data_IF_001389780962
#
_entry.id   IF_001389780962
#
_cell.length_a   1.000
_cell.length_b   1.000
_cell.length_c   1.000
_cell.angle_alpha   90.00
_cell.angle_beta   90.00
_cell.angle_gamma   90.00
#
_symmetry.space_group_name_H-M   'P 1'
#
loop_
_entity.id
_entity.type
_entity.pdbx_description
1 polymer ?
#
# COMPACT_ATOMS: atom_id res chain seq x y z
N UNK A 1 12.06 -8.14 -3.82
CA UNK A 1 11.57 -9.65 -3.18
C UNK A 1 11.87 -11.00 -4.06
N UNK A 2 12.63 -11.22 -5.41
CA UNK A 2 13.77 -11.84 -6.43
C UNK A 2 14.95 -12.28 -5.10
N UNK A 3 15.46 -11.16 -4.47
CA UNK A 3 16.13 -10.76 -3.17
C UNK A 3 16.71 -11.71 -1.92
N UNK A 4 15.33 -11.73 -1.41
CA UNK A 4 15.00 -11.92 -0.53
C UNK A 4 14.43 -13.67 -0.04
N UNK A 5 14.68 -14.59 -1.25
CA UNK A 5 13.91 -15.85 -1.54
C UNK A 5 14.89 -16.70 -0.29
N UNK A 6 15.91 -16.69 0.11
CA UNK A 6 15.93 -16.98 1.09
C UNK A 6 15.65 -16.53 2.59
N UNK A 7 14.99 -17.42 3.03
CA UNK A 7 14.12 -17.50 4.79
C UNK A 7 13.32 -15.99 4.85
N UNK A 8 12.65 -16.04 3.84
CA UNK A 8 11.78 -14.45 3.65
C UNK A 8 10.46 -15.00 3.42
N UNK A 9 9.34 -14.59 4.47
CA UNK A 9 7.99 -15.20 4.50
C UNK A 9 7.55 -13.61 4.73
N UNK A 10 6.38 -13.60 2.91
CA UNK A 10 5.80 -12.52 2.79
C UNK A 10 4.48 -12.67 3.39
N UNK A 11 3.89 -11.65 4.32
CA UNK A 11 2.86 -11.18 4.63
C UNK A 11 1.67 -10.10 3.75
N UNK A 12 0.56 -10.96 3.65
CA UNK A 12 0.27 -9.74 2.45
C UNK A 12 -1.61 -10.24 2.72
N UNK A 13 -2.56 -8.91 3.15
CA UNK A 13 -4.01 -9.58 3.10
C UNK A 13 -5.03 -10.21 1.94
N UNK A 14 -5.75 -10.54 2.53
CA UNK A 14 -6.60 -11.24 1.36
C UNK A 14 -7.23 -10.12 0.64
N UNK A 15 -7.48 -8.89 1.18
CA UNK A 15 -7.77 -7.85 0.37
C UNK A 15 -6.96 -7.05 0.21
N UNK A 16 -6.42 -7.31 -0.89
CA UNK A 16 -5.01 -5.92 -1.12
C UNK A 16 -5.17 -5.96 -3.22
N UNK A 17 -4.35 -5.22 -3.72
CA UNK A 17 -3.88 -5.17 -4.96
C UNK A 17 -3.61 -6.37 -5.40
N UNK A 18 -4.63 -7.31 -6.50
CA UNK A 18 -4.03 -8.67 -6.80
C UNK A 18 -3.08 -8.95 -7.06
N UNK A 19 -2.24 -7.95 -7.85
CA UNK A 19 -0.63 -8.21 -8.68
C UNK A 19 0.16 -8.72 -7.32
N UNK A 20 -0.08 -8.29 -5.92
CA UNK A 20 0.64 -9.07 -5.03
C UNK A 20 1.34 -9.98 -4.67
N UNK A 21 -0.77 -10.93 -5.12
CA UNK A 21 -0.15 -12.23 -4.94
C UNK A 21 0.49 -13.02 -5.97
N UNK A 22 0.07 -12.24 -7.60
CA UNK A 22 0.32 -12.55 -8.63
C UNK A 22 1.90 -13.04 -9.11
N UNK A 23 2.56 -11.93 -7.80
CA UNK A 23 3.98 -11.73 -8.08
C UNK A 23 5.02 -12.50 -7.38
N UNK A 24 4.00 -13.08 -5.57
CA UNK A 24 4.56 -13.98 -4.97
C UNK A 24 4.51 -15.15 -5.62
N UNK A 25 3.74 -15.44 -6.30
CA UNK A 25 3.26 -16.72 -6.91
C UNK A 25 4.19 -17.21 -8.43
N UNK A 26 4.49 -16.24 -9.09
CA UNK A 26 5.14 -16.37 -10.24
C UNK A 26 6.90 -16.03 -9.81
N UNK A 27 6.68 -15.48 -8.91
CA UNK A 27 8.48 -15.46 -8.11
C UNK A 27 8.49 -16.96 -7.13
N UNK A 28 7.54 -17.22 -6.66
CA UNK A 28 7.69 -18.65 -6.25
C UNK A 28 8.27 -18.18 -4.68
N UNK A 29 8.15 -16.73 -4.43
CA UNK A 29 8.42 -16.33 -2.66
C UNK A 29 7.27 -16.74 -1.78
N UNK A 30 7.65 -17.41 -0.71
CA UNK A 30 6.62 -17.97 -0.03
C UNK A 30 6.07 -16.48 0.84
N UNK A 31 4.89 -16.94 0.99
CA UNK A 31 3.84 -16.03 1.92
C UNK A 31 2.75 -16.57 2.55
N UNK A 32 2.07 -15.89 3.80
CA UNK A 32 0.70 -16.25 4.37
C UNK A 32 0.27 -15.24 4.36
N UNK A 33 -1.35 -15.40 4.03
CA UNK A 33 -2.43 -14.55 4.13
C UNK A 33 -2.76 -13.86 5.43
N UNK A 34 -3.09 -12.61 5.88
CA UNK A 34 -3.49 -12.10 6.76
C UNK A 34 -4.76 -11.57 6.49
N UNK A 35 -5.66 -12.47 7.38
CA UNK A 35 -7.27 -11.98 7.37
C UNK A 35 -7.51 -10.84 7.57
N UNK A 36 -8.79 -9.80 6.64
CA UNK A 36 -9.25 -8.99 5.98
C UNK A 36 -10.93 -9.67 6.55
N UNK A 37 -11.45 -9.10 7.69
CA UNK A 37 -12.50 -10.03 8.01
C UNK A 37 -13.63 -8.36 7.85
N UNK A 38 -14.53 -8.61 8.67
CA UNK A 38 -15.85 -7.99 8.89
C UNK A 38 -15.42 -7.40 10.33
N UNK A 39 -15.23 -8.43 11.24
CA UNK A 39 -14.91 -8.78 13.00
C UNK A 39 -13.88 -7.84 13.15
N UNK A 40 -12.77 -7.74 11.69
CA UNK A 40 -11.89 -6.46 12.02
C UNK A 40 -12.01 -5.28 11.16
N UNK A 41 -12.98 -5.05 10.85
CA UNK A 41 -13.46 -4.05 10.10
C UNK A 41 -12.95 -3.85 8.84
N UNK A 42 -11.98 -5.19 8.17
CA UNK A 42 -11.29 -4.89 6.92
C UNK A 42 -9.88 -4.10 7.56
N UNK A 43 -9.61 -4.20 8.69
CA UNK A 43 -8.27 -3.52 9.31
C UNK A 43 -7.84 -4.47 10.09
N UNK A 44 -6.71 -5.53 9.81
CA UNK A 44 -6.36 -6.53 10.73
C UNK A 44 -4.77 -5.52 11.66
N UNK A 45 -4.82 -6.02 12.98
CA UNK A 45 -3.60 -5.05 14.06
C UNK A 45 -2.54 -5.38 12.98
N UNK A 46 -1.77 -4.48 13.82
CA UNK A 46 -0.09 -4.45 12.88
C UNK A 46 0.25 -5.64 13.36
N UNK A 47 -0.12 -6.35 14.84
CA UNK A 47 0.96 -7.49 14.87
C UNK A 47 -0.09 -8.65 14.30
N UNK A 48 -0.73 -8.96 13.38
CA UNK A 48 -1.05 -9.83 12.78
C UNK A 48 -0.10 -10.13 11.18
N UNK A 49 0.47 -9.05 10.97
CA UNK A 49 1.37 -9.12 10.09
C UNK A 49 2.45 -9.37 10.48
N UNK A 50 3.19 -9.76 11.70
CA UNK A 50 4.31 -9.73 12.28
C UNK A 50 3.87 -11.41 13.25
N UNK A 51 3.19 -12.38 13.00
CA UNK A 51 3.17 -13.29 13.94
C UNK A 51 3.82 -14.04 13.69
N UNK A 52 4.73 -14.68 14.66
CA UNK A 52 5.73 -15.93 14.11
C UNK A 52 5.72 -17.34 14.61
N UNK A 53 4.23 -17.81 14.67
CA UNK A 53 3.61 -19.26 15.10
C UNK A 53 4.15 -19.94 14.04
N UNK A 54 4.91 -20.82 13.82
CA UNK A 54 4.79 -22.17 13.02
C UNK A 54 6.55 -21.42 12.44
N UNK A 55 7.04 -20.20 12.48
CA UNK A 55 8.29 -20.12 11.76
C UNK A 55 9.48 -20.51 12.39
N UNK A 56 10.41 -20.66 11.26
CA UNK A 56 11.67 -20.92 11.72
C UNK A 56 12.73 -19.11 12.54
N UNK A 57 13.30 -19.67 13.66
CA UNK A 57 13.80 -18.43 14.04
C UNK A 57 14.69 -17.43 13.15
N UNK A 58 15.47 -18.11 12.20
CA UNK A 58 15.91 -17.31 10.90
C UNK A 58 14.83 -16.91 9.96
N UNK A 59 13.77 -17.08 10.32
CA UNK A 59 12.90 -16.39 8.95
C UNK A 59 12.21 -15.35 9.17
N UNK A 60 12.52 -14.40 8.27
CA UNK A 60 12.47 -12.48 8.32
C UNK A 60 11.09 -12.98 7.90
N UNK A 61 10.29 -12.21 8.30
CA UNK A 61 9.08 -11.55 8.32
C UNK A 61 8.67 -9.97 7.04
N UNK A 62 8.46 -10.22 5.99
CA UNK A 62 7.80 -8.73 5.20
C UNK A 62 6.35 -9.10 5.18
N UNK A 63 5.81 -8.14 5.93
CA UNK A 63 4.59 -7.66 5.20
C UNK A 63 4.42 -6.96 3.90
N UNK A 64 3.88 -7.03 2.80
CA UNK A 64 3.15 -6.04 2.25
C UNK A 64 2.15 -5.31 2.13
N UNK A 65 2.17 -3.57 2.71
CA UNK A 65 0.85 -3.49 3.32
C UNK A 65 0.46 -2.35 2.06
N UNK A 66 -0.31 -1.92 1.75
CA UNK A 66 -1.02 -0.66 0.93
C UNK A 66 -1.73 0.37 1.77
N UNK A 67 -1.25 1.92 1.89
CA UNK A 67 -1.48 2.04 2.78
C UNK A 67 -1.33 4.15 2.37
N UNK A 68 -2.66 4.43 2.16
CA UNK A 68 -4.23 3.85 2.34
C UNK A 68 -4.11 2.55 1.47
N UNK A 69 -5.22 2.05 2.05
CA UNK A 69 -5.31 0.55 1.84
C UNK A 69 -6.54 0.35 0.37
N UNK A 70 -5.55 0.00 -0.89
CA UNK A 70 -6.61 -0.64 -2.22
C UNK A 70 -7.08 -2.36 -2.18
N UNK A 71 -8.37 -2.27 -1.64
CA UNK A 71 -8.91 -1.24 -2.01
C UNK A 71 -10.24 -0.99 -0.83
N UNK A 72 -10.20 -1.39 0.04
CA UNK A 72 -10.76 -0.74 1.38
C UNK A 72 -10.86 0.38 1.96
N UNK A 73 -9.83 1.37 1.47
CA UNK A 73 -9.51 3.01 1.80
C UNK A 73 -9.14 2.70 3.21
N UNK A 74 -9.02 1.70 4.40
CA UNK A 74 -8.69 1.89 5.63
C UNK A 74 -7.15 2.25 5.46
N UNK A 75 -6.29 2.94 6.63
CA UNK A 75 -5.53 4.09 6.75
C UNK A 75 -5.01 3.89 8.02
N UNK A 76 -3.61 3.43 7.71
CA UNK A 76 -2.60 3.49 9.30
C UNK A 76 -2.01 4.69 8.99
N UNK A 77 -2.27 5.36 10.28
CA UNK A 77 -1.98 7.14 10.71
C UNK A 77 -1.50 6.74 11.97
N UNK A 78 -1.45 8.17 12.65
CA UNK A 78 -0.66 8.67 13.56
C UNK A 78 0.33 7.23 14.55
N UNK A 79 -0.47 7.18 16.01
CA UNK A 79 0.73 6.27 16.77
C UNK A 79 0.33 4.51 16.01
N UNK A 80 -0.79 4.24 15.21
CA UNK A 80 -1.13 2.99 14.66
C UNK A 80 0.15 2.95 13.17
N UNK A 81 0.55 3.85 12.34
CA UNK A 81 1.43 4.03 11.58
C UNK A 81 2.88 3.62 12.12
N UNK A 82 3.35 4.75 13.71
CA UNK A 82 4.35 4.55 14.06
C UNK A 82 4.28 2.96 15.18
N UNK A 83 3.65 2.25 15.59
CA UNK A 83 3.87 1.04 15.94
C UNK A 83 4.32 0.05 14.84
N UNK A 84 3.84 0.21 13.59
CA UNK A 84 3.80 -0.71 12.41
C UNK A 84 5.26 -0.44 11.99
N UNK A 85 5.75 0.50 11.81
CA UNK A 85 7.49 0.90 11.57
C UNK A 85 8.08 0.58 12.40
N UNK A 86 7.92 0.79 13.93
CA UNK A 86 8.64 0.38 14.94
C UNK A 86 8.88 -1.38 14.69
N UNK A 87 7.76 -1.89 14.84
CA UNK A 87 7.88 -3.53 14.64
C UNK A 87 8.69 -4.08 13.21
N UNK A 88 8.51 -3.26 12.29
CA UNK A 88 9.05 -3.64 10.62
C UNK A 88 10.70 -3.52 11.06
N UNK A 89 11.24 -2.49 12.09
CA UNK A 89 12.56 -1.97 12.12
C UNK A 89 13.48 -2.90 13.16
N UNK A 90 12.19 -3.90 13.76
CA UNK A 90 13.05 -4.86 14.85
C UNK A 90 13.72 -6.44 14.11
N UNK A 91 14.46 -7.07 15.04
CA UNK A 91 15.23 -7.68 14.16
C UNK A 91 14.62 -8.95 13.50
N UNK A 92 14.92 -9.04 12.42
CA UNK A 92 14.48 -10.30 11.94
C UNK A 92 12.90 -9.84 10.97
N UNK A 93 12.59 -8.81 10.95
CA UNK A 93 11.65 -7.76 10.60
C UNK A 93 11.85 -7.39 9.79
N UNK A 94 10.68 -6.77 8.38
CA UNK A 94 10.95 -5.70 7.17
C UNK A 94 9.57 -5.09 7.36
N UNK A 95 9.05 -4.58 6.22
CA UNK A 95 8.24 -4.17 5.70
C UNK A 95 8.43 -3.20 4.21
N UNK A 96 7.39 -3.93 3.40
CA UNK A 96 7.27 -2.69 1.90
C UNK A 96 5.55 -2.25 2.12
N UNK A 97 5.82 -0.58 2.38
CA UNK A 97 4.79 -0.05 2.24
C UNK A 97 4.43 0.65 1.25
N UNK A 98 3.58 0.27 0.74
CA UNK A 98 3.35 1.04 -0.47
C UNK A 98 2.14 2.63 -0.73
N UNK A 99 2.85 3.42 -0.76
CA UNK A 99 2.25 4.93 -0.40
C UNK A 99 1.34 5.72 -2.00
N UNK A 100 1.55 4.71 -2.91
CA UNK A 100 0.60 5.01 -4.18
C UNK A 100 -0.39 6.32 -3.84
N UNK A 101 -1.45 5.76 -2.56
CA UNK A 101 -2.53 6.44 -2.39
C UNK A 101 -2.27 7.49 -1.32
N UNK A 102 -0.99 7.69 -0.27
CA UNK A 102 -0.33 8.72 0.60
C UNK A 102 -1.56 9.75 0.25
N UNK A 103 -1.47 10.65 -0.39
CA UNK A 103 -2.23 11.98 -0.65
C UNK A 103 -4.25 11.74 -0.66
N UNK A 104 -4.88 10.77 -0.42
CA UNK A 104 -6.07 10.32 -0.08
C UNK A 104 -6.53 10.52 0.98
N UNK A 105 -5.61 10.78 1.84
CA UNK A 105 -5.56 10.46 3.52
C UNK A 105 -5.60 12.52 3.85
N UNK A 106 -6.52 12.68 4.64
CA UNK A 106 -5.85 13.90 5.32
C UNK A 106 -5.87 14.04 7.03
N UNK A 107 -4.63 14.14 7.43
CA UNK A 107 -3.24 14.88 6.35
C UNK A 107 -2.94 13.70 5.73
N UNK A 108 -2.25 13.89 4.22
CA UNK A 108 -1.51 12.89 3.71
C UNK A 108 -0.36 12.27 4.76
N UNK A 109 -0.44 11.19 4.48
CA UNK A 109 0.34 9.92 5.63
C UNK A 109 1.71 9.15 4.98
N UNK A 110 2.50 9.48 5.46
CA UNK A 110 3.76 8.70 5.07
C UNK A 110 4.77 8.26 6.12
N UNK A 111 4.97 6.47 6.39
CA UNK A 111 5.88 5.46 7.20
C UNK A 111 7.52 6.18 7.70
N UNK A 112 8.23 7.10 6.59
CA UNK A 112 9.16 7.63 6.70
C UNK A 112 9.18 8.48 7.95
N UNK A 113 7.86 8.98 8.61
CA UNK A 113 8.59 10.01 9.14
C UNK A 113 8.31 8.73 10.91
N UNK A 114 8.30 7.75 10.61
CA UNK A 114 8.74 7.18 12.17
C UNK A 114 9.42 6.10 11.96
N UNK A 115 10.33 6.30 10.72
CA UNK A 115 11.55 5.44 10.79
C UNK A 115 12.51 6.19 11.41
N UNK A 116 13.26 5.45 12.35
CA UNK A 116 14.31 6.13 12.98
C UNK A 116 15.90 5.37 12.75
N UNK A 117 15.86 4.60 12.20
CA UNK A 117 16.85 4.27 11.52
C UNK A 117 17.27 3.28 10.00
N UNK A 118 16.35 4.30 9.12
CA UNK A 118 16.42 3.98 7.74
C UNK A 118 17.77 2.74 7.33
N UNK A 119 18.73 3.55 7.85
CA UNK A 119 19.95 2.51 6.94
C UNK A 119 20.38 1.30 7.47
N UNK A 120 19.92 1.26 8.97
CA UNK A 120 20.23 -0.76 9.45
C UNK A 120 18.66 -1.07 9.51
N UNK A 121 17.98 -0.66 8.75
CA UNK A 121 16.09 -1.32 8.74
C UNK A 121 16.24 -1.71 7.74
N UNK A 122 14.73 -3.43 7.74
CA UNK A 122 14.24 -3.48 5.97
C UNK A 122 12.75 -2.68 5.80
N UNK A 123 13.03 -1.45 5.87
CA UNK A 123 11.73 -0.41 5.53
C UNK A 123 12.29 -0.01 4.36
N UNK A 124 10.99 -0.60 3.60
CA UNK A 124 10.63 -0.10 2.08
C UNK A 124 9.83 0.67 2.09
N UNK A 125 9.94 1.89 1.45
CA UNK A 125 8.27 2.90 1.20
C UNK A 125 8.32 3.21 -0.25
N UNK A 126 7.28 2.84 -1.11
CA UNK A 126 6.82 2.61 -2.42
C UNK A 126 6.03 4.07 -2.57
N UNK A 127 6.20 4.91 -3.34
CA UNK A 127 5.58 5.81 -4.18
C UNK A 127 5.36 5.62 -5.87
N UNK A 128 4.72 6.60 -6.07
CA UNK A 128 4.48 6.97 -7.30
C UNK A 128 3.98 8.11 -7.90
N UNK A 129 4.01 9.14 -9.22
CA UNK A 129 3.58 9.69 -9.89
C UNK A 129 2.16 9.72 -9.96
N UNK A 130 1.71 7.93 -10.18
CA UNK A 130 0.52 7.65 -10.99
C UNK A 130 -0.76 8.25 -10.44
N UNK A 131 -1.12 8.47 -9.10
CA UNK A 131 -2.21 8.58 -8.25
C UNK A 131 -2.41 10.26 -7.72
N UNK A 132 -1.06 10.21 -6.44
CA UNK A 132 -1.35 11.77 -6.20
C UNK A 132 -1.22 12.62 -7.00
N UNK A 133 -0.29 12.31 -8.17
CA UNK A 133 0.16 13.54 -8.81
C UNK A 133 -0.64 13.57 -10.27
N UNK A 134 -1.35 12.24 -10.71
CA UNK A 134 -2.89 12.14 -11.89
C UNK A 134 -1.73 12.36 -12.83
N UNK A 135 -0.56 11.41 -13.05
CA UNK A 135 0.28 11.03 -14.28
C UNK A 135 0.55 9.47 -14.12
N UNK A 136 -0.38 9.02 -14.74
CA UNK A 136 -0.54 7.07 -14.47
C UNK A 136 0.56 6.99 -15.81
N UNK A 137 0.73 7.54 -17.15
CA UNK A 137 1.14 7.72 -17.95
C UNK A 137 2.87 7.60 -18.18
N UNK A 138 2.78 8.60 -17.15
CA UNK A 138 4.74 8.98 -17.09
C UNK A 138 5.57 7.22 -17.05
N UNK A 139 5.19 6.34 -16.20
CA UNK A 139 5.67 5.14 -15.71
C UNK A 139 6.84 5.70 -14.87
N UNK A 140 6.39 6.43 -13.83
CA UNK A 140 7.89 6.47 -12.51
C UNK A 140 7.31 6.40 -11.42
N UNK A 141 8.05 5.73 -10.41
CA UNK A 141 7.66 5.96 -9.53
C UNK A 141 9.25 5.96 -8.62
N UNK A 142 9.08 5.56 -7.07
CA UNK A 142 10.16 5.40 -6.36
C UNK A 142 10.28 4.34 -5.36
N UNK A 143 11.26 3.97 -4.61
CA UNK A 143 11.66 3.71 -3.47
C UNK A 143 12.47 4.60 -2.78
N UNK A 144 11.83 4.49 -1.15
CA UNK A 144 13.19 4.86 0.05
C UNK A 144 13.65 3.72 0.92
N UNK A 145 14.49 3.05 0.85
CA UNK A 145 14.91 2.02 1.72
C UNK A 145 16.50 2.33 2.07
N UNK A 146 16.73 1.76 3.02
CA UNK A 146 18.70 2.09 3.25
C UNK A 146 19.22 1.87 2.09
N UNK A 147 20.17 2.35 2.31
CA UNK A 147 21.85 2.56 0.63
C UNK A 147 21.89 1.04 0.54
N UNK A 148 22.43 0.24 1.00
CA UNK A 148 22.40 -1.80 0.78
C UNK A 148 21.13 -1.74 -0.26
N UNK A 149 20.42 -1.39 0.35
CA UNK A 149 18.83 -2.36 -0.03
C UNK A 149 18.68 -1.29 -1.94
N UNK A 150 18.98 -0.54 -1.62
CA UNK A 150 18.69 0.47 -2.98
C UNK A 150 19.81 0.08 -4.06
N UNK A 151 20.71 0.21 -3.67
CA UNK A 151 22.36 -0.60 -4.67
C UNK A 151 21.88 -1.92 -5.21
N UNK A 152 21.37 -2.88 -3.97
CA UNK A 152 21.13 -4.17 -4.60
C UNK A 152 19.53 -4.14 -5.50
N UNK A 153 18.06 -2.98 -5.27
CA UNK A 153 17.32 -3.09 -6.00
C UNK A 153 17.90 -2.26 -7.31
N UNK A 154 18.70 -1.17 -7.60
CA UNK A 154 19.64 -0.54 -8.62
C UNK A 154 20.04 -1.94 -9.64
N UNK A 155 20.95 -2.24 -8.75
CA UNK A 155 21.49 -3.85 -10.28
C UNK A 155 20.43 -4.03 -10.27
N UNK A 156 19.34 -4.49 -10.15
CA UNK A 156 18.35 -6.05 -10.21
C UNK A 156 17.65 -4.64 -11.60
N UNK A 157 16.78 -3.71 -11.31
CA UNK A 157 16.21 -2.98 -12.10
C UNK A 157 17.70 -2.71 -13.34
N UNK A 158 18.55 -2.51 -13.35
CA UNK A 158 19.21 -2.60 -14.70
C UNK A 158 19.11 -3.75 -15.29
N UNK A 159 19.67 -4.65 -14.70
CA UNK A 159 19.59 -6.03 -15.81
C UNK A 159 18.03 -6.24 -15.93
N UNK A 160 16.75 -6.25 -15.04
CA UNK A 160 15.43 -6.60 -15.28
C UNK A 160 14.68 -6.10 -16.29
N UNK A 161 15.26 -4.12 -15.70
CA UNK A 161 14.40 -3.43 -16.95
C UNK A 161 15.19 -2.62 -17.92
N UNK A 162 16.05 -2.41 -17.60
CA UNK A 162 17.00 -1.13 -18.21
C UNK A 162 17.23 -0.07 -17.87
N UNK A 163 16.38 0.72 -16.67
CA UNK A 163 16.03 2.02 -16.40
C UNK A 163 14.63 2.54 -16.43
N UNK A 164 14.21 3.54 -16.45
CA UNK A 164 13.10 4.53 -16.53
C UNK A 164 13.19 5.33 -17.30
N UNK A 165 12.58 5.94 -18.58
CA UNK A 165 12.55 6.77 -19.27
C UNK A 165 12.87 8.11 -18.51
N UNK A 166 14.64 8.89 -19.34
CA UNK A 166 14.68 9.81 -18.70
C UNK A 166 13.89 11.16 -18.76
N UNK A 167 12.97 11.26 -20.29
CA UNK A 167 11.91 12.34 -19.96
C UNK A 167 10.84 12.61 -18.98
N UNK A 168 10.54 10.86 -18.68
CA UNK A 168 9.72 10.60 -17.88
C UNK A 168 10.29 11.02 -16.39
N UNK A 169 11.69 11.05 -15.92
CA UNK A 169 12.31 10.86 -14.61
C UNK A 169 12.04 12.58 -14.57
N UNK A 170 12.89 13.60 -15.53
CA UNK A 170 12.31 15.12 -16.01
C UNK A 170 11.26 15.55 -15.71
N UNK A 171 10.39 14.91 -15.95
CA UNK A 171 8.82 15.11 -16.14
C UNK A 171 8.52 15.13 -14.07
N UNK A 172 9.02 13.90 -13.79
CA UNK A 172 8.61 13.43 -12.24
C UNK A 172 9.31 14.29 -11.64
N UNK A 173 10.78 14.96 -11.73
CA UNK A 173 10.74 16.01 -11.00
C UNK A 173 10.41 17.50 -10.95
N UNK A 174 9.56 17.89 -11.86
CA UNK A 174 8.74 18.96 -12.41
C UNK A 174 7.18 18.97 -11.39
N UNK A 175 7.07 17.89 -11.56
CA UNK A 175 5.56 17.45 -10.53
C UNK A 175 5.90 17.40 -8.87
N UNK A 176 7.05 16.68 -8.37
CA UNK A 176 7.40 16.54 -7.60
C UNK A 176 8.19 18.21 -6.87
N UNK A 177 8.15 18.99 -7.52
CA UNK A 177 8.31 20.75 -6.82
C UNK A 177 7.32 20.99 -5.68
N UNK A 178 7.92 21.63 -4.18
CA UNK A 178 7.15 21.53 -2.67
C UNK A 178 5.98 22.19 -3.43
N UNK A 179 5.94 22.88 -4.23
CA UNK A 179 4.33 24.06 -4.53
C UNK A 179 3.55 23.13 -5.17
N UNK A 180 4.00 22.36 -5.94
CA UNK A 180 2.61 21.38 -6.67
C UNK A 180 2.77 20.52 -6.20
N UNK A 181 3.19 19.86 -5.33
CA UNK A 181 3.28 18.32 -4.00
C UNK A 181 2.04 19.06 -3.06
N UNK A 182 2.56 20.74 -2.49
CA UNK A 182 1.51 21.04 -1.81
C UNK A 182 0.30 21.11 -2.30
N UNK A 183 0.03 21.42 -3.46
CA UNK A 183 -1.42 22.13 -4.12
C UNK A 183 -1.58 21.09 -4.58
N UNK A 184 -1.20 20.08 -5.33
CA UNK A 184 -1.73 18.27 -5.41
C UNK A 184 -2.58 17.81 -4.27
N UNK A 185 -1.59 17.82 -2.82
CA UNK A 185 -2.01 17.51 -1.87
C UNK A 185 -3.50 18.13 -1.54
N UNK A 186 -3.63 19.16 -1.30
CA UNK A 186 -4.91 19.96 -1.23
C UNK A 186 -6.07 19.73 -1.87
N UNK A 187 -5.82 19.93 -3.03
CA UNK A 187 -6.85 19.38 -4.19
C UNK A 187 -7.15 18.01 -3.95
N UNK A 188 -6.34 16.75 -3.64
CA UNK A 188 -7.03 15.79 -3.39
C UNK A 188 -7.34 15.33 -2.45
N UNK A 189 -6.74 15.73 -1.20
CA UNK A 189 -7.69 15.68 0.07
C UNK A 189 -9.12 16.17 -0.36
N UNK A 190 -8.82 17.56 -0.45
CA UNK A 190 -10.86 18.10 -0.24
C UNK A 190 -11.49 17.51 -0.98
N UNK A 191 -11.34 17.06 -2.65
CA UNK A 191 -12.08 16.37 -3.92
C UNK A 191 -12.47 14.84 -3.14
N UNK A 192 -11.31 13.96 -2.45
CA UNK A 192 -11.73 13.21 -2.50
C UNK A 192 -12.53 12.72 -1.16
N UNK A 193 -12.15 13.73 -0.06
CA UNK A 193 -12.97 13.70 1.64
C UNK A 193 -14.52 13.88 1.09
N UNK A 194 -14.88 14.92 0.00
CA UNK A 194 -15.96 15.10 -0.32
C UNK A 194 -17.01 14.30 -0.95
N UNK A 195 -16.21 13.44 -1.93
CA UNK A 195 -16.45 11.96 -2.85
C UNK A 195 -17.00 11.30 -1.96
N UNK A 196 -15.51 10.97 -0.83
CA UNK A 196 -16.15 9.52 -0.11
C UNK A 196 -17.41 9.66 0.84
N UNK A 197 -17.70 10.98 1.22
CA UNK A 197 -19.01 10.83 2.06
C UNK A 197 -20.15 11.04 1.24
N UNK A 198 -19.99 12.03 -0.17
CA UNK A 198 -21.22 11.99 -0.63
C UNK A 198 -21.72 10.44 -0.92
N UNK A 199 -20.49 9.52 -1.68
CA UNK A 199 -21.37 8.15 -2.20
C UNK A 199 -21.32 6.85 -1.08
N UNK A 200 -20.46 7.38 0.15
CA UNK A 200 -20.91 6.51 1.19
C UNK A 200 -22.04 7.16 1.61
N UNK A 201 -22.85 8.23 2.10
CA UNK A 201 -24.04 8.58 2.38
C UNK A 201 -24.83 7.82 1.45
N UNK A 202 -24.79 7.67 0.08
CA UNK A 202 -25.94 7.64 -0.89
C UNK A 202 -25.97 6.14 -0.66
N UNK A 203 -24.51 5.19 -0.53
CA UNK A 203 -24.59 3.94 -0.63
C UNK A 203 -25.36 3.38 0.83
N UNK A 204 -25.20 3.99 2.02
CA UNK A 204 -25.91 3.77 3.14
C UNK A 204 -28.13 3.77 2.86
N UNK A 205 -27.92 4.89 2.24
CA UNK A 205 -29.40 5.37 2.02
C UNK A 205 -30.12 4.06 0.97
N UNK A 206 -29.28 3.69 0.08
CA UNK A 206 -29.52 2.53 -0.50
C UNK A 206 -29.72 1.38 0.51
N UNK A 207 -28.97 1.40 1.69
CA UNK A 207 -29.49 -0.06 2.68
C UNK A 207 -28.08 -0.74 2.23
N UNK A 208 -26.91 -0.84 1.83
CA UNK A 208 -25.97 -0.91 1.81
C UNK A 208 -25.07 -1.11 2.85
N UNK A 209 -24.07 -2.20 3.37
CA UNK A 209 -23.07 -1.92 4.64
C UNK A 209 -21.86 -1.53 3.77
N UNK A 210 -21.68 -0.41 4.68
CA UNK A 210 -20.02 0.76 4.14
C UNK A 210 -19.25 0.28 4.81
N UNK A 211 -17.91 -0.20 4.20
CA UNK A 211 -17.11 -0.22 5.44
C UNK A 211 -16.17 0.49 4.54
N UNK A 212 -15.74 1.41 4.14
CA UNK A 212 -15.04 1.99 3.18
C UNK A 212 -13.97 2.99 4.29
N UNK A 213 -12.99 2.75 4.30
CA UNK A 213 -12.05 3.47 5.31
C UNK A 213 -12.15 5.33 4.63
N UNK A 214 -11.19 5.91 5.08
CA UNK A 214 -10.71 7.46 5.33
C UNK A 214 -9.74 7.51 4.13
N UNK A 215 -9.09 6.70 3.32
CA UNK A 215 -8.13 7.14 2.78
C UNK A 215 -8.78 6.40 0.96
N UNK A 216 -7.86 6.82 0.22
CA UNK A 216 -8.18 6.02 -1.37
C UNK A 216 -9.08 6.79 -1.87
N UNK A 217 -9.89 5.94 -3.09
CA UNK A 217 -11.11 6.15 -4.10
C UNK A 217 -12.14 5.73 -3.79
N UNK A 218 -11.55 3.92 -3.58
CA UNK A 218 -12.59 3.32 -3.53
C UNK A 218 -13.63 2.91 -2.90
N UNK A 219 -14.63 2.56 -2.93
CA UNK A 219 -15.80 1.88 -1.59
C UNK A 219 -15.62 0.23 -1.54
N UNK A 220 -15.91 0.52 -0.42
CA UNK A 220 -15.86 -0.99 0.10
C UNK A 220 -16.86 -1.13 0.63
N UNK A 221 -17.77 -1.92 -0.10
CA UNK A 221 -19.31 -1.78 0.08
C UNK A 221 -19.62 -3.65 0.37
N UNK A 222 -20.76 -3.82 1.45
CA UNK A 222 -21.57 -5.33 1.56
C UNK A 222 -22.51 -4.82 0.48
N UNK A 223 -22.71 -6.39 -0.12
CA UNK A 223 -23.59 -6.60 -0.94
C UNK A 223 -25.16 -7.37 -0.21
N UNK A 224 -26.37 -6.88 -0.87
CA UNK A 224 -27.50 -7.62 0.41
C UNK A 224 -27.18 -8.98 -0.15
N UNK A 225 -27.95 -9.69 0.86
CA UNK A 225 -27.88 -10.96 0.98
C UNK A 225 -28.60 -11.82 -0.16
N UNK A 226 -27.53 -12.69 -0.82
CA UNK A 226 -27.89 -13.73 -1.90
C UNK A 226 -27.35 -12.91 -2.88
N UNK A 227 -26.61 -11.53 -3.11
CA UNK A 227 -26.34 -11.14 -4.43
C UNK A 227 -24.80 -11.35 -4.76
N UNK A 228 -23.99 -11.79 -5.36
CA UNK A 228 -22.98 -11.67 -5.94
C UNK A 228 -22.30 -10.56 -6.11
N UNK A 229 -21.09 -10.13 -6.29
CA UNK A 229 -19.72 -8.79 -7.09
C UNK A 229 -20.40 -9.07 -8.47
N UNK A 230 -20.25 -10.98 -9.23
CA UNK A 230 -20.27 -11.31 -10.31
C UNK A 230 -21.79 -10.59 -10.94
N UNK A 231 -22.77 -11.00 -10.14
CA UNK A 231 -24.27 -10.68 -10.53
C UNK A 231 -24.67 -8.97 -10.67
N UNK A 232 -24.12 -8.54 -9.50
CA UNK A 232 -24.20 -6.93 -9.72
C UNK A 232 -23.44 -6.30 -10.88
N UNK A 233 -21.94 -6.63 -11.48
CA UNK A 233 -21.18 -6.05 -12.36
C UNK A 233 -22.37 -6.57 -13.35
N UNK A 234 -22.73 -7.63 -13.77
CA UNK A 234 -23.67 -8.13 -14.41
C UNK A 234 -24.78 -7.01 -15.51
N UNK A 235 -25.53 -6.71 -13.77
CA UNK A 235 -26.43 -6.18 -13.83
C UNK A 235 -26.25 -4.50 -14.16
N UNK A 236 -25.00 -3.75 -14.31
CA UNK A 236 -24.71 -2.73 -14.02
C UNK A 236 -23.71 -1.87 -15.76
N UNK A 237 -23.47 -3.71 -16.37
CA UNK A 237 -22.67 -3.43 -17.53
C UNK A 237 -23.45 -4.46 -18.38
#
# INVERSE_FOLDING_TARGET
LAFLKENVQARIGNIEWPAYLDIMEQTNTSFQIVPFTKENNFHPSNQSYFDRAGLNAKTRIMPIISNPQNPSGQTRWGDELRELIQIAEEPGNGILLDEAYEMFHSPSVSGIQYVQDLDNSNVFIAGACTKGLQSPGIRVGWIVASKKNIETLSNYSSFGMGGVSHPSQLYAVKLLEPGRVKQARKAIEEHYNWQRKRYGDAFKDMGLGVYTGDGGFYHWLELPEGMTSAELNKKLF
#
